data_IF_538607343938
#
_entry.id   IF_538607343938
#
_cell.length_a   1.000
_cell.length_b   1.000
_cell.length_c   1.000
_cell.angle_alpha   90.00
_cell.angle_beta   90.00
_cell.angle_gamma   90.00
#
_symmetry.space_group_name_H-M   'P 1'
#
loop_
_entity.id
_entity.type
_entity.pdbx_description
1 polymer ?
#
# COMPACT_ATOMS: atom_id res chain seq x y z
N UNK A 1 -2.69 -13.43 -23.01
CA UNK A 1 -3.65 -12.72 -22.26
C UNK A 1 -3.90 -12.24 -20.78
N UNK A 2 -3.84 -13.49 -20.07
CA UNK A 2 -4.31 -13.47 -18.55
C UNK A 2 -3.38 -12.41 -18.11
N UNK A 3 -1.83 -12.56 -18.12
CA UNK A 3 -1.18 -11.30 -17.13
C UNK A 3 -1.56 -9.99 -18.00
N UNK A 4 -1.80 -9.67 -18.75
CA UNK A 4 -2.52 -8.30 -19.56
C UNK A 4 -3.47 -7.90 -18.89
N UNK A 5 -4.17 -8.78 -19.08
CA UNK A 5 -5.82 -8.35 -18.53
C UNK A 5 -5.52 -7.94 -17.11
N UNK A 6 -4.37 -8.87 -16.21
CA UNK A 6 -4.65 -8.88 -15.14
C UNK A 6 -3.97 -7.58 -14.51
N UNK A 7 -3.12 -6.85 -15.22
CA UNK A 7 -2.44 -5.67 -15.27
C UNK A 7 -2.87 -4.96 -15.50
N UNK A 8 -4.05 -4.68 -16.16
CA UNK A 8 -5.07 -3.26 -16.46
C UNK A 8 -5.93 -3.66 -15.77
N UNK A 9 -6.28 -4.46 -15.01
CA UNK A 9 -7.32 -4.21 -14.47
C UNK A 9 -6.51 -3.76 -13.02
N UNK A 10 -5.27 -4.34 -12.57
CA UNK A 10 -4.78 -3.64 -11.22
C UNK A 10 -4.54 -2.02 -11.38
N UNK A 11 -4.15 -1.66 -12.99
CA UNK A 11 -3.91 -0.34 -13.07
C UNK A 11 -5.63 0.48 -12.85
N UNK A 12 -6.30 -0.27 -13.19
CA UNK A 12 -7.71 0.56 -13.08
C UNK A 12 -7.87 1.10 -11.97
N UNK A 13 -7.80 -0.05 -11.06
CA UNK A 13 -7.56 -0.40 -9.52
C UNK A 13 -6.76 0.75 -8.72
N UNK A 14 -5.33 0.92 -9.13
CA UNK A 14 -4.97 1.97 -8.53
C UNK A 14 -5.71 3.86 -8.96
N UNK A 15 -5.54 3.45 -10.32
CA UNK A 15 -6.18 4.73 -10.84
C UNK A 15 -7.52 5.21 -9.65
N UNK A 16 -8.49 4.41 -9.78
CA UNK A 16 -9.75 4.57 -9.10
C UNK A 16 -9.45 4.93 -7.42
N UNK A 17 -8.30 4.34 -7.07
CA UNK A 17 -7.84 4.37 -5.47
C UNK A 17 -7.36 5.78 -5.35
N UNK A 18 -6.49 6.00 -6.45
CA UNK A 18 -6.21 7.65 -6.24
C UNK A 18 -7.53 8.62 -6.61
N UNK A 19 -8.03 8.59 -7.10
CA UNK A 19 -9.21 9.39 -7.13
C UNK A 19 -9.76 9.70 -6.32
N UNK A 20 -10.28 8.57 -5.76
CA UNK A 20 -11.00 8.13 -4.43
C UNK A 20 -9.95 8.71 -3.37
N UNK A 21 -8.81 8.57 -3.04
CA UNK A 21 -8.06 9.65 -1.80
C UNK A 21 -8.34 11.11 -2.60
N UNK A 22 -7.88 11.29 -3.68
CA UNK A 22 -8.22 12.69 -3.84
C UNK A 22 -9.39 13.31 -3.63
N UNK A 23 -10.31 12.67 -4.09
CA UNK A 23 -11.96 12.92 -3.01
C UNK A 23 -12.20 13.06 -1.88
N UNK A 24 -11.32 12.49 -0.79
CA UNK A 24 -11.60 12.46 0.48
C UNK A 24 -10.28 13.18 0.84
N UNK A 25 -9.40 14.03 0.62
CA UNK A 25 -8.66 14.42 1.02
C UNK A 25 -7.42 14.16 1.77
N UNK A 26 -7.59 12.51 1.98
CA UNK A 26 -6.74 11.92 2.77
C UNK A 26 -5.51 11.21 2.47
N UNK A 27 -4.28 10.75 2.68
CA UNK A 27 -3.11 10.60 2.47
C UNK A 27 -3.79 9.47 2.20
N UNK A 28 -2.99 8.78 0.79
CA UNK A 28 -2.92 7.71 -0.10
C UNK A 28 -2.78 6.32 1.16
N UNK A 29 -1.76 6.55 2.12
CA UNK A 29 -1.27 5.56 3.28
C UNK A 29 -2.45 4.91 4.03
N UNK A 30 -3.11 5.89 4.19
CA UNK A 30 -3.99 6.00 5.62
C UNK A 30 -5.27 5.18 4.93
N UNK A 31 -5.36 5.34 4.22
CA UNK A 31 -6.79 4.74 3.33
C UNK A 31 -6.50 3.28 2.64
N UNK A 32 -5.19 3.05 2.27
CA UNK A 32 -4.72 1.61 2.50
C UNK A 32 -4.65 0.76 4.28
N UNK A 33 -4.27 1.56 4.80
CA UNK A 33 -4.38 0.91 6.35
C UNK A 33 -5.83 0.57 6.93
N UNK A 34 -6.70 1.32 6.78
CA UNK A 34 -7.51 1.37 6.90
C UNK A 34 -8.17 0.37 6.21
N UNK A 35 -8.14 -0.33 5.40
CA UNK A 35 -8.44 -1.10 3.72
C UNK A 35 -7.85 -2.69 4.72
N UNK A 36 -6.69 -2.29 4.90
CA UNK A 36 -5.49 -3.63 5.53
C UNK A 36 -6.83 -3.72 6.60
N UNK A 37 -6.82 -2.53 7.83
CA UNK A 37 -7.42 -2.95 8.87
C UNK A 37 -8.65 -3.51 8.73
N UNK A 38 -9.62 -3.25 7.96
CA UNK A 38 -11.20 -3.55 7.32
C UNK A 38 -11.06 -5.10 7.05
N UNK A 39 -10.06 -5.43 6.10
CA UNK A 39 -9.59 -6.99 6.07
C UNK A 39 -9.25 -7.76 6.73
N UNK A 40 -8.78 -7.61 7.97
CA UNK A 40 -8.15 -8.42 8.71
C UNK A 40 -9.61 -8.36 10.22
N UNK A 41 -10.46 -7.36 9.64
CA UNK A 41 -11.83 -7.95 10.69
C UNK A 41 -12.50 -9.21 9.92
N UNK A 42 -12.42 -9.51 8.84
CA UNK A 42 -13.40 -10.23 8.14
C UNK A 42 -12.93 -11.75 8.67
N UNK A 43 -13.43 -12.62 9.11
CA UNK A 43 -13.87 -14.25 9.28
C UNK A 43 -12.77 -14.87 8.65
N UNK A 44 -12.65 -14.57 7.10
CA UNK A 44 -12.19 -15.41 6.17
C UNK A 44 -10.11 -14.90 5.74
N UNK A 45 -10.42 -13.74 6.46
CA UNK A 45 -9.09 -12.98 6.67
C UNK A 45 -7.87 -13.95 6.27
N UNK A 46 -6.72 -14.28 5.66
CA UNK A 46 -5.74 -14.70 5.33
C UNK A 46 -4.91 -14.70 6.58
N UNK A 47 -4.49 -15.52 7.17
CA UNK A 47 -3.90 -15.52 8.10
C UNK A 47 -2.21 -15.32 7.45
N UNK A 48 -1.71 -13.99 7.42
CA UNK A 48 -0.17 -13.81 6.87
C UNK A 48 0.80 -13.42 7.50
N UNK A 49 1.50 -14.63 8.00
CA UNK A 49 2.72 -14.28 8.85
C UNK A 49 3.96 -14.03 7.50
N UNK A 50 4.13 -12.10 7.88
CA UNK A 50 5.62 -11.46 7.59
C UNK A 50 6.69 -12.22 8.06
N UNK A 51 7.97 -12.58 7.64
CA UNK A 51 9.30 -12.65 8.18
C UNK A 51 9.32 -11.02 8.74
N UNK A 52 10.04 -10.60 9.52
CA UNK A 52 10.21 -9.56 9.85
C UNK A 52 11.55 -9.11 9.22
N UNK A 53 12.29 -10.29 8.90
CA UNK A 53 13.54 -10.04 8.27
C UNK A 53 12.85 -9.10 6.60
N UNK A 54 12.32 -9.85 5.66
CA UNK A 54 11.32 -9.65 5.07
C UNK A 54 10.55 -7.82 4.92
N UNK A 55 9.75 -8.06 6.20
CA UNK A 55 9.52 -7.03 6.30
C UNK A 55 10.74 -5.52 6.20
N UNK A 56 11.14 -5.92 6.97
CA UNK A 56 12.36 -4.43 7.60
C UNK A 56 13.32 -4.46 5.47
N UNK A 57 13.30 -5.60 4.80
CA UNK A 57 13.99 -5.02 3.93
C UNK A 57 13.13 -4.22 2.66
N UNK A 58 11.62 -4.90 2.26
CA UNK A 58 11.01 -4.94 1.64
C UNK A 58 9.70 -3.55 1.90
N UNK A 59 10.02 -2.97 3.17
CA UNK A 59 9.12 -1.57 3.67
C UNK A 59 9.83 -0.88 4.24
N UNK A 60 10.28 -0.77 5.17
CA UNK A 60 10.79 -0.23 6.77
C UNK A 60 12.02 0.61 6.08
N UNK A 61 13.40 -0.26 5.34
CA UNK A 61 14.62 0.18 4.61
C UNK A 61 14.12 1.12 3.85
N UNK A 62 13.43 0.86 2.88
CA UNK A 62 13.28 1.60 1.46
C UNK A 62 12.52 3.68 1.76
N UNK A 63 11.47 2.67 2.86
CA UNK A 63 10.41 4.29 3.13
C UNK A 63 11.51 5.06 3.95
N UNK A 64 12.11 4.47 5.06
CA UNK A 64 13.26 5.19 5.86
C UNK A 64 14.13 5.91 4.51
N UNK A 65 14.54 5.57 3.66
CA UNK A 65 15.88 5.85 2.94
C UNK A 65 14.92 7.14 2.10
N UNK A 66 13.63 6.68 1.48
CA UNK A 66 12.94 7.63 1.09
C UNK A 66 12.74 8.78 1.70
N UNK A 67 12.58 8.75 2.87
CA UNK A 67 11.88 10.02 4.31
C UNK A 67 13.38 10.34 4.47
N UNK A 68 14.27 10.20 4.54
CA UNK A 68 15.91 10.60 5.04
C UNK A 68 15.93 12.02 3.56
N UNK A 69 15.80 11.11 2.17
CA UNK A 69 16.08 12.12 1.23
C UNK A 69 14.69 13.22 1.35
N UNK A 70 13.81 13.18 1.24
CA UNK A 70 12.91 14.12 1.75
C UNK A 70 13.04 15.41 2.82
N UNK A 71 13.99 14.74 3.32
CA UNK A 71 14.45 15.64 5.13
C UNK A 71 15.05 16.78 4.38
N UNK A 72 14.90 17.82 5.06
CA UNK A 72 15.76 18.89 4.34
C UNK A 72 16.53 18.94 5.66
N UNK A 73 18.08 19.27 5.04
CA UNK A 73 19.51 18.97 6.12
C UNK A 73 19.67 20.51 6.38
N UNK A 74 18.51 21.45 7.06
CA UNK A 74 18.73 22.42 7.40
C UNK A 74 17.79 22.52 8.36
#
# INVERSE_FOLDING_TARGET
>A
MALFELTLVLLLIAVALTALSRRLQVPYPSLLALAGAGIAFLPFAPTIEIDPELALALFIAPVLLDAAYDTSLR
#
